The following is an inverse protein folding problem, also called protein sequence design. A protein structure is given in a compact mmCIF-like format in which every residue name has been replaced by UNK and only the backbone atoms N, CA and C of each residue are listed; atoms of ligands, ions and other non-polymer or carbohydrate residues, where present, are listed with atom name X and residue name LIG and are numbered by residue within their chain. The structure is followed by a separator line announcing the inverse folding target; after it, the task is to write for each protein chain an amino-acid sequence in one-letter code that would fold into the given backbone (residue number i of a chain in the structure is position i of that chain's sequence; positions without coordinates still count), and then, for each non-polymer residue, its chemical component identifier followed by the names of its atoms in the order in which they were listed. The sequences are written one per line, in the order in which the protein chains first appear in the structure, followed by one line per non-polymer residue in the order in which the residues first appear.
data_IF_729441757087
#
_entry.id   IF_729441757087
#
_cell.length_a   1.000
_cell.length_b   1.000
_cell.length_c   1.000
_cell.angle_alpha   90.00
_cell.angle_beta   90.00
_cell.angle_gamma   90.00
#
_symmetry.space_group_name_H-M   'P 1'
#
loop_
_entity.id
_entity.type
_entity.pdbx_description
1 polymer ?
#
# COMPACT_ATOMS: atom_id res chain seq x y z
N UNK A 1 -0.85 -0.35 -18.28
CA UNK A 1 -0.91 0.03 -16.99
C UNK A 1 -1.00 1.01 -15.98
N UNK A 2 -1.72 1.01 -15.36
CA UNK A 2 -2.00 2.27 -14.75
C UNK A 2 -1.21 2.40 -12.93
N UNK A 3 -0.35 3.28 -12.91
CA UNK A 3 0.93 3.34 -11.70
C UNK A 3 0.51 4.62 -11.12
N UNK A 4 0.01 4.00 -9.57
CA UNK A 4 -0.04 5.35 -9.09
C UNK A 4 1.35 5.54 -8.27
N UNK A 5 1.54 6.66 -7.91
CA UNK A 5 3.15 6.87 -7.20
C UNK A 5 2.69 8.12 -6.09
N UNK A 6 3.57 7.77 -5.21
CA UNK A 6 2.96 8.94 -4.27
C UNK A 6 4.42 8.69 -2.74
N UNK A 7 4.53 9.82 -2.41
CA UNK A 7 5.56 9.59 -1.40
C UNK A 7 4.56 10.05 0.02
N UNK A 8 4.69 9.34 1.33
CA UNK A 8 4.16 9.68 2.52
C UNK A 8 5.18 9.58 3.67
N UNK A 9 5.12 10.50 4.34
CA UNK A 9 5.93 10.79 5.80
C UNK A 9 5.15 9.51 6.46
N UNK A 10 6.22 8.85 7.19
CA UNK A 10 5.55 8.08 8.43
C UNK A 10 5.60 9.05 9.98
N UNK A 11 4.21 8.60 10.19
CA UNK A 11 4.13 9.48 11.61
C UNK A 11 4.78 8.90 12.78
N UNK A 12 5.47 7.69 13.16
CA UNK A 12 6.52 7.17 13.71
C UNK A 12 7.84 6.99 13.39
N UNK A 13 8.99 7.03 14.14
CA UNK A 13 10.23 6.18 13.13
C UNK A 13 10.64 4.75 14.09
N UNK A 14 10.87 4.13 13.52
CA UNK A 14 11.12 2.61 14.27
C UNK A 14 13.10 2.46 14.47
N UNK A 15 13.19 1.53 15.27
CA UNK A 15 14.65 1.68 15.37
C UNK A 15 14.80 0.29 14.41
N UNK A 16 13.95 -0.38 13.97
CA UNK A 16 14.61 -1.24 12.90
C UNK A 16 13.66 -0.85 11.75
N UNK A 17 14.74 -0.94 10.31
CA UNK A 17 14.15 -0.90 9.17
C UNK A 17 12.92 -1.99 8.70
N UNK A 18 13.37 -2.62 9.10
CA UNK A 18 11.68 -4.26 8.57
C UNK A 18 10.95 -3.44 9.01
N UNK A 19 10.52 -3.17 10.78
CA UNK A 19 9.43 -2.49 10.94
C UNK A 19 8.69 -1.16 10.41
N UNK A 20 9.58 -0.47 10.28
CA UNK A 20 9.36 0.54 9.54
C UNK A 20 8.89 0.26 7.79
N UNK A 21 9.40 -0.23 7.52
CA UNK A 21 8.62 -0.67 5.89
C UNK A 21 7.41 -1.48 5.98
N UNK A 22 7.59 -2.57 6.96
CA UNK A 22 6.25 -3.08 7.17
C UNK A 22 5.27 -2.40 7.55
N UNK A 23 5.59 -0.83 8.45
CA UNK A 23 4.56 0.11 8.58
C UNK A 23 3.90 0.64 7.07
N UNK A 24 5.05 1.08 6.58
CA UNK A 24 4.73 1.53 5.15
C UNK A 24 3.81 0.92 4.52
N UNK A 25 4.26 -0.03 4.27
CA UNK A 25 3.84 -1.37 3.34
C UNK A 25 2.01 -1.74 4.19
N UNK A 26 1.41 -1.56 5.11
CA UNK A 26 0.79 -1.62 5.64
C UNK A 26 -0.41 -0.48 5.56
N UNK A 27 0.36 0.49 5.71
CA UNK A 27 -0.52 1.98 5.50
C UNK A 27 -0.54 2.24 3.71
N UNK A 28 0.37 1.89 2.63
CA UNK A 28 -0.51 1.46 1.64
C UNK A 28 -1.09 0.36 0.85
N UNK A 29 -1.52 -0.60 1.90
CA UNK A 29 -2.27 -1.68 1.40
C UNK A 29 -3.71 -0.87 2.39
N UNK A 30 -3.77 -0.03 2.98
CA UNK A 30 -4.60 0.13 3.74
C UNK A 30 -5.55 1.63 2.79
N UNK A 31 -4.45 2.12 2.36
CA UNK A 31 -5.22 3.14 0.77
C UNK A 31 -5.28 2.05 -0.40
N UNK A 32 -4.63 1.43 -0.49
CA UNK A 32 -5.18 0.19 -1.60
C UNK A 32 -6.87 -0.10 -1.31
N UNK A 33 -6.99 -0.76 -0.23
CA UNK A 33 -8.53 -0.73 0.61
C UNK A 33 -9.35 0.09 0.17
N UNK A 34 -8.97 1.53 0.24
CA UNK A 34 -9.92 2.37 0.42
C UNK A 34 -10.02 3.15 -1.24
N UNK A 35 -9.25 2.79 -2.16
CA UNK A 35 -8.97 2.90 -3.82
C UNK A 35 -9.96 1.86 -4.30
N UNK A 36 -9.99 0.73 -3.51
CA UNK A 36 -11.04 -0.25 -4.03
C UNK A 36 -12.28 0.26 -4.03
N UNK A 37 -12.82 1.00 -2.86
CA UNK A 37 -13.77 1.03 -2.53
C UNK A 37 -14.07 2.32 -3.15
N UNK A 38 -13.71 3.31 -3.73
CA UNK A 38 -13.94 4.51 -4.14
C UNK A 38 -13.75 4.13 -5.38
N UNK A 39 -13.22 3.32 -6.45
CA UNK A 39 -13.85 2.72 -7.69
C UNK A 39 -14.74 1.79 -7.81
N UNK A 40 -15.33 1.29 -6.92
CA UNK A 40 -16.33 0.32 -7.07
C UNK A 40 -17.42 1.89 -6.70
N UNK A 41 -17.67 2.67 -6.14
CA UNK A 41 -18.49 3.16 -5.76
C UNK A 41 -18.98 4.41 -7.40
N UNK A 42 -17.57 4.75 -8.15
CA UNK A 42 -17.74 5.58 -9.40
C UNK A 42 -18.35 4.49 -10.20
N UNK A 43 -18.47 3.28 -10.15
CA UNK A 43 -18.47 2.33 -11.24
C UNK A 43 -17.45 1.31 -12.14
N UNK A 44 -16.21 1.87 -11.98
CA UNK A 44 -14.77 1.09 -12.66
C UNK A 44 -14.76 0.06 -11.82
N UNK A 45 -14.81 -1.23 -12.18
CA UNK A 45 -14.11 -2.25 -11.96
C UNK A 45 -12.96 -2.71 -11.05
N UNK A 46 -12.23 -2.82 -10.10
CA UNK A 46 -11.15 -2.85 -9.76
C UNK A 46 -10.50 -3.82 -10.12
N UNK A 47 -9.55 -4.01 -10.34
CA UNK A 47 -8.83 -5.38 -10.60
C UNK A 47 -8.61 -6.11 -9.60
N UNK A 48 -9.07 -7.36 -9.69
CA UNK A 48 -8.37 -8.55 -8.48
C UNK A 48 -7.41 -9.51 -8.76
N UNK A 49 -6.56 -9.90 -8.22
CA UNK A 49 -5.63 -9.69 -6.91
C UNK A 49 -5.23 -8.32 -7.56
N UNK A 50 -5.21 -7.23 -6.12
CA UNK A 50 -4.65 -5.82 -6.46
C UNK A 50 -2.93 -6.41 -6.01
N UNK A 51 -2.40 -6.34 -6.90
CA UNK A 51 -0.85 -6.17 -6.19
C UNK A 51 -0.29 -5.44 -5.91
N UNK A 52 0.29 -5.45 -4.78
CA UNK A 52 1.47 -4.54 -3.94
C UNK A 52 3.04 -5.07 -3.84
N UNK A 53 3.57 -4.51 -4.69
CA UNK A 53 5.12 -4.43 -4.50
C UNK A 53 5.98 -3.65 -3.58
N UNK A 54 6.77 -4.56 -2.65
CA UNK A 54 7.45 -3.67 -1.88
C UNK A 54 8.60 -5.00 -1.79
N UNK A 55 9.69 -3.70 -1.48
CA UNK A 55 11.41 -4.01 -1.62
C UNK A 55 12.00 -4.85 -0.96
N UNK A 56 11.64 -4.65 0.32
CA UNK A 56 11.51 -5.70 1.56
C UNK A 56 10.63 -6.53 1.68
N UNK A 57 11.70 -7.41 1.81
CA UNK A 57 11.01 -9.59 1.45
C UNK A 57 10.74 -9.74 3.01
N UNK A 58 11.08 -8.53 3.85
CA UNK A 58 10.56 -8.97 5.74
C UNK A 58 9.62 -8.61 5.86
N UNK A 59 8.96 -7.38 4.77
CA UNK A 59 7.84 -7.00 5.04
C UNK A 59 6.20 -7.95 4.66
N UNK A 60 6.62 -8.87 3.48
CA UNK A 60 6.15 -9.79 3.24
C UNK A 60 5.58 -11.07 4.01
N UNK A 61 4.93 -11.13 4.44
CA UNK A 61 4.13 -12.01 5.50
C UNK A 61 3.41 -12.98 4.33
#
# INVERSE_FOLDING_TARGET
MVMIWGAWKQDGVSLSTTKDEFVASLEIARKILGLREMLTVVGIAPVIPMKLHVDNQAAII
#
